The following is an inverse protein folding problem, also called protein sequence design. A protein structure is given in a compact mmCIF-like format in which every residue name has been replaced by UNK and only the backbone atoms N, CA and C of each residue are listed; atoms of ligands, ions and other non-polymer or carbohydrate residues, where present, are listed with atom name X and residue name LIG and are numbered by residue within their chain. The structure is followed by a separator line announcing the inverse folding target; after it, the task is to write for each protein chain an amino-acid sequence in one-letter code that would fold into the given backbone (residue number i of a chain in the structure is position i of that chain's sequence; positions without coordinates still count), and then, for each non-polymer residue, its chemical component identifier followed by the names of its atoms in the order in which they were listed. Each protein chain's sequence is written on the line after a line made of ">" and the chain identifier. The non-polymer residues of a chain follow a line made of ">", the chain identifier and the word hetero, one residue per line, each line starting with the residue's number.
data_IF_057079564656
#
_entry.id   IF_057079564656
#
_cell.length_a   1.000
_cell.length_b   1.000
_cell.length_c   1.000
_cell.angle_alpha   90.00
_cell.angle_beta   90.00
_cell.angle_gamma   90.00
#
_symmetry.space_group_name_H-M   'P 1'
#
loop_
_entity.id
_entity.type
_entity.pdbx_description
1 polymer ?
2 non-polymer ?
3 non-polymer ?
4 non-polymer ?
5 water ?
#
# COMPACT_ATOMS: atom_id res chain seq x y z
N UNK A 5 1.76 17.48 -9.40
CA UNK A 5 2.81 17.14 -8.33
C UNK A 5 3.38 18.35 -7.59
N UNK A 6 3.25 18.30 -6.31
CA UNK A 6 3.74 19.41 -5.59
C UNK A 6 5.23 19.33 -5.34
N UNK A 7 5.77 20.33 -4.67
CA UNK A 7 7.20 20.29 -4.30
C UNK A 7 7.55 19.09 -3.45
N UNK A 8 8.76 18.60 -3.61
CA UNK A 8 9.24 17.35 -3.00
C UNK A 8 9.01 17.32 -1.52
N UNK A 9 8.33 16.27 -1.03
CA UNK A 9 8.04 16.13 0.36
C UNK A 9 8.84 14.97 0.95
N UNK A 10 9.14 15.02 2.21
CA UNK A 10 9.70 13.90 2.92
C UNK A 10 8.74 13.12 3.78
N UNK A 11 9.08 11.83 3.89
CA UNK A 11 8.37 10.84 4.73
C UNK A 11 9.28 10.31 5.80
N UNK A 12 10.25 11.15 6.19
CA UNK A 12 11.23 10.86 7.16
C UNK A 12 11.84 12.25 7.55
N UNK A 13 12.73 12.24 8.53
CA UNK A 13 13.56 13.45 8.84
C UNK A 13 12.58 14.59 9.24
N UNK A 14 12.36 15.56 8.39
CA UNK A 14 11.55 16.78 8.69
C UNK A 14 10.07 16.57 8.43
N UNK A 15 9.74 15.42 7.79
CA UNK A 15 8.33 15.06 7.53
C UNK A 15 7.53 16.19 6.90
N UNK A 16 7.94 16.64 5.75
CA UNK A 16 7.28 17.72 5.05
C UNK A 16 6.03 17.30 4.28
N UNK A 17 5.75 15.98 4.22
CA UNK A 17 4.53 15.50 3.56
C UNK A 17 3.31 16.22 4.17
N UNK A 18 2.44 16.68 3.29
CA UNK A 18 1.13 17.20 3.68
C UNK A 18 0.18 17.07 2.54
N UNK A 19 -1.12 17.02 2.86
CA UNK A 19 -2.12 16.84 1.84
C UNK A 19 -2.78 18.17 1.46
N UNK A 20 -2.93 18.39 0.17
CA UNK A 20 -3.79 19.47 -0.37
C UNK A 20 -5.24 19.18 0.03
N UNK A 21 -6.10 20.22 -0.10
CA UNK A 21 -7.48 19.92 0.17
C UNK A 21 -8.05 18.86 -0.77
N UNK A 22 -7.64 18.79 -2.04
CA UNK A 22 -8.11 17.78 -2.92
C UNK A 22 -7.71 16.32 -2.47
N UNK A 23 -6.47 16.24 -2.02
CA UNK A 23 -5.94 14.96 -1.52
C UNK A 23 -6.74 14.55 -0.26
N UNK A 24 -7.15 15.51 0.59
CA UNK A 24 -7.96 15.20 1.79
C UNK A 24 -9.30 14.67 1.32
N UNK A 25 -9.90 15.36 0.32
CA UNK A 25 -11.25 15.00 -0.08
C UNK A 25 -11.34 13.58 -0.63
N UNK A 26 -10.28 13.15 -1.32
CA UNK A 26 -10.29 11.82 -1.91
C UNK A 26 -9.63 10.74 -1.01
N UNK A 27 -9.27 11.09 0.18
CA UNK A 27 -8.62 10.09 1.07
C UNK A 27 -9.59 8.93 1.29
N UNK A 28 -9.13 7.69 1.21
CA UNK A 28 -10.02 6.56 1.33
C UNK A 28 -10.40 6.22 2.77
N UNK A 29 -11.27 7.01 3.37
CA UNK A 29 -11.68 6.75 4.77
C UNK A 29 -12.24 5.35 4.87
N UNK A 30 -11.72 4.52 5.81
CA UNK A 30 -11.94 3.09 5.71
C UNK A 30 -13.06 2.54 6.62
N UNK A 31 -13.83 3.40 7.27
CA UNK A 31 -14.80 2.93 8.30
C UNK A 31 -16.24 3.09 7.86
N UNK A 32 -16.91 1.95 7.52
CA UNK A 32 -18.29 2.09 7.10
C UNK A 32 -19.16 2.23 8.34
N UNK A 33 -18.66 1.94 9.53
CA UNK A 33 -19.47 1.93 10.78
C UNK A 33 -18.72 2.59 11.87
N UNK A 34 -19.39 2.90 12.99
CA UNK A 34 -18.73 3.51 14.12
C UNK A 34 -17.89 2.58 14.98
N UNK A 35 -17.82 1.30 14.62
CA UNK A 35 -16.86 0.40 15.19
C UNK A 35 -16.30 -0.46 14.00
N UNK A 36 -15.09 -0.93 14.25
CA UNK A 36 -14.34 -1.78 13.30
C UNK A 36 -14.22 -3.20 13.77
N UNK A 37 -14.40 -4.10 12.79
CA UNK A 37 -14.11 -5.49 12.96
C UNK A 37 -13.57 -6.09 11.66
N UNK A 38 -12.67 -7.05 11.79
CA UNK A 38 -12.18 -7.78 10.65
C UNK A 38 -13.33 -8.52 9.92
N UNK A 39 -13.20 -8.62 8.61
CA UNK A 39 -14.09 -9.33 7.75
C UNK A 39 -13.46 -9.58 6.43
N UNK A 40 -14.10 -10.41 5.62
CA UNK A 40 -13.72 -10.58 4.23
C UNK A 40 -14.32 -9.45 3.44
N UNK A 41 -13.64 -8.31 3.43
CA UNK A 41 -14.16 -7.09 2.88
C UNK A 41 -13.76 -6.83 1.43
N UNK A 42 -13.79 -7.91 0.68
CA UNK A 42 -13.40 -7.87 -0.75
C UNK A 42 -14.49 -7.43 -1.64
N UNK A 43 -14.19 -6.72 -2.70
CA UNK A 43 -15.19 -6.40 -3.72
C UNK A 43 -14.51 -6.41 -5.06
N UNK A 44 -15.29 -6.56 -6.13
CA UNK A 44 -14.68 -6.43 -7.45
C UNK A 44 -14.08 -5.07 -7.67
N UNK A 45 -12.86 -5.07 -8.20
CA UNK A 45 -12.12 -3.83 -8.40
C UNK A 45 -12.42 -3.19 -9.71
N UNK A 46 -13.62 -2.71 -9.77
CA UNK A 46 -14.17 -2.06 -10.95
C UNK A 46 -14.05 -0.57 -10.80
N UNK A 47 -13.86 0.13 -11.93
CA UNK A 47 -13.74 1.58 -11.91
C UNK A 47 -14.98 2.20 -11.41
N UNK A 48 -14.87 3.07 -10.43
CA UNK A 48 -15.98 3.90 -9.97
C UNK A 48 -15.52 5.23 -9.42
N UNK A 49 -16.45 6.20 -9.45
CA UNK A 49 -16.26 7.50 -8.82
C UNK A 49 -15.07 8.26 -9.38
N UNK A 50 -15.26 8.86 -10.55
CA UNK A 50 -14.19 9.64 -11.13
C UNK A 50 -13.57 10.64 -10.15
N UNK A 51 -12.22 10.74 -10.18
CA UNK A 51 -11.47 11.55 -9.24
C UNK A 51 -11.03 10.78 -7.95
N UNK A 52 -11.69 9.67 -7.68
CA UNK A 52 -11.44 8.94 -6.47
C UNK A 52 -10.30 7.97 -6.71
N UNK A 53 -9.86 7.37 -5.60
CA UNK A 53 -8.84 6.35 -5.70
C UNK A 53 -9.26 5.06 -6.36
N UNK A 54 -10.57 4.89 -6.58
CA UNK A 54 -11.13 3.72 -7.21
C UNK A 54 -11.35 3.84 -8.72
N UNK A 55 -10.96 4.96 -9.30
CA UNK A 55 -11.23 5.22 -10.70
C UNK A 55 -10.39 4.33 -11.62
N UNK A 56 -9.11 4.20 -11.25
CA UNK A 56 -8.16 3.38 -12.01
C UNK A 56 -7.58 2.24 -11.20
N UNK A 57 -7.04 1.20 -11.89
CA UNK A 57 -6.51 0.06 -11.12
C UNK A 57 -5.32 0.45 -10.32
N UNK A 58 -4.50 1.37 -10.82
CA UNK A 58 -3.34 1.92 -10.11
C UNK A 58 -3.51 3.41 -10.00
N UNK A 59 -3.46 3.92 -8.81
CA UNK A 59 -3.77 5.31 -8.55
C UNK A 59 -2.46 6.07 -8.39
N UNK A 60 -2.27 7.07 -9.22
CA UNK A 60 -1.15 7.99 -9.15
C UNK A 60 -1.66 9.34 -8.68
N UNK A 61 -1.09 9.90 -7.62
CA UNK A 61 -1.59 11.11 -6.97
C UNK A 61 -0.54 12.21 -6.86
N UNK A 62 -0.87 13.26 -6.11
CA UNK A 62 -0.04 14.42 -5.99
C UNK A 62 1.29 14.19 -5.38
N UNK A 63 1.39 13.03 -4.71
CA UNK A 63 2.62 12.74 -3.96
C UNK A 63 3.54 11.79 -4.73
N UNK A 64 3.23 11.55 -5.98
CA UNK A 64 3.94 10.55 -6.77
C UNK A 64 5.46 10.76 -6.76
N UNK A 65 5.90 11.98 -7.10
CA UNK A 65 7.34 12.19 -7.17
C UNK A 65 8.03 12.07 -5.77
N UNK A 66 7.40 12.63 -4.75
CA UNK A 66 7.88 12.52 -3.38
C UNK A 66 8.05 11.04 -3.00
N UNK A 67 7.01 10.29 -3.28
CA UNK A 67 7.03 8.87 -2.89
C UNK A 67 8.10 8.08 -3.61
N UNK A 68 8.28 8.38 -4.87
CA UNK A 68 9.33 7.68 -5.64
C UNK A 68 10.70 8.03 -5.13
N UNK A 69 10.92 9.27 -4.67
CA UNK A 69 12.13 9.64 -4.01
C UNK A 69 12.37 8.89 -2.68
N UNK A 70 11.27 8.72 -1.92
CA UNK A 70 11.33 7.93 -0.71
C UNK A 70 11.72 6.46 -1.00
N UNK A 71 11.07 5.84 -2.00
CA UNK A 71 11.40 4.49 -2.39
C UNK A 71 12.89 4.42 -2.75
N UNK A 72 13.34 5.38 -3.53
CA UNK A 72 14.75 5.32 -3.94
C UNK A 72 15.69 5.38 -2.74
N UNK A 73 15.37 6.18 -1.73
CA UNK A 73 16.21 6.25 -0.55
C UNK A 73 16.19 4.92 0.24
N UNK A 74 15.01 4.32 0.38
CA UNK A 74 14.90 3.06 1.11
C UNK A 74 15.80 2.02 0.44
N UNK A 75 15.73 1.96 -0.88
CA UNK A 75 16.45 0.93 -1.66
C UNK A 75 17.95 1.23 -1.70
N UNK A 76 18.30 2.52 -1.66
CA UNK A 76 19.72 2.85 -1.51
C UNK A 76 20.36 2.32 -0.26
N UNK A 77 19.63 2.41 0.86
CA UNK A 77 20.03 1.90 2.12
C UNK A 77 19.95 0.38 2.21
N UNK A 78 18.94 -0.21 1.55
CA UNK A 78 18.60 -1.62 1.70
C UNK A 78 18.00 -2.18 0.41
N UNK A 79 18.88 -2.65 -0.50
CA UNK A 79 18.37 -3.21 -1.77
C UNK A 79 17.56 -4.47 -1.59
N UNK A 80 17.67 -5.13 -0.43
CA UNK A 80 16.98 -6.38 -0.18
C UNK A 80 15.50 -6.18 0.18
N UNK A 81 14.99 -4.95 0.10
CA UNK A 81 13.55 -4.75 0.13
C UNK A 81 12.81 -5.27 -1.09
N UNK A 82 13.55 -5.52 -2.18
CA UNK A 82 12.98 -6.14 -3.37
C UNK A 82 13.66 -7.49 -3.51
N UNK A 83 12.87 -8.50 -3.75
CA UNK A 83 13.32 -9.86 -3.93
C UNK A 83 12.45 -10.47 -5.05
N UNK A 84 13.07 -11.20 -5.98
CA UNK A 84 12.32 -11.99 -6.96
C UNK A 84 12.98 -13.35 -7.04
N UNK A 85 12.39 -14.38 -6.47
CA UNK A 85 12.94 -15.70 -6.62
C UNK A 85 12.97 -16.09 -8.10
N UNK A 86 13.94 -16.89 -8.47
CA UNK A 86 14.09 -17.14 -9.93
C UNK A 86 12.90 -17.66 -10.63
N UNK A 87 12.09 -18.53 -9.98
CA UNK A 87 10.86 -18.97 -10.65
C UNK A 87 9.74 -17.88 -10.89
N UNK A 88 9.92 -16.70 -10.28
CA UNK A 88 9.01 -15.65 -10.42
C UNK A 88 9.45 -14.57 -11.48
N UNK A 89 10.49 -14.85 -12.22
CA UNK A 89 10.90 -13.88 -13.19
C UNK A 89 9.83 -13.59 -14.25
N UNK A 90 9.13 -14.59 -14.74
CA UNK A 90 8.04 -14.32 -15.67
C UNK A 90 6.96 -13.48 -15.05
N UNK A 91 6.56 -13.78 -13.79
CA UNK A 91 5.63 -12.98 -13.11
C UNK A 91 6.08 -11.53 -12.91
N UNK A 92 7.36 -11.25 -12.72
CA UNK A 92 7.88 -9.93 -12.65
C UNK A 92 7.66 -9.17 -13.95
N UNK A 93 7.92 -9.87 -15.09
CA UNK A 93 7.63 -9.22 -16.39
C UNK A 93 6.13 -8.97 -16.61
N UNK A 94 5.31 -9.92 -16.18
CA UNK A 94 3.81 -9.73 -16.24
C UNK A 94 3.44 -8.47 -15.47
N UNK A 95 4.02 -8.28 -14.27
CA UNK A 95 3.75 -7.14 -13.45
C UNK A 95 4.18 -5.83 -14.12
N UNK A 96 5.40 -5.85 -14.75
CA UNK A 96 5.84 -4.69 -15.44
C UNK A 96 4.85 -4.37 -16.62
N UNK A 97 4.39 -5.40 -17.32
CA UNK A 97 3.44 -5.20 -18.49
C UNK A 97 2.11 -4.55 -17.98
N UNK A 98 1.59 -5.08 -16.87
CA UNK A 98 0.32 -4.60 -16.33
C UNK A 98 0.42 -3.22 -15.88
N UNK A 99 1.51 -2.90 -15.20
CA UNK A 99 1.64 -1.52 -14.69
C UNK A 99 1.86 -0.54 -15.81
N UNK A 100 2.81 -0.84 -16.72
CA UNK A 100 3.02 0.10 -17.83
C UNK A 100 1.77 0.28 -18.72
N UNK A 101 1.04 -0.77 -19.02
CA UNK A 101 -0.17 -0.66 -19.80
C UNK A 101 -1.20 0.21 -19.14
N UNK A 102 -1.46 0.00 -17.86
CA UNK A 102 -2.50 0.76 -17.21
C UNK A 102 -2.08 2.16 -17.00
N UNK A 103 -0.82 2.42 -16.63
CA UNK A 103 -0.37 3.77 -16.35
C UNK A 103 -0.44 4.61 -17.65
N UNK A 104 0.00 4.05 -18.75
CA UNK A 104 -0.03 4.78 -20.03
C UNK A 104 -1.46 5.02 -20.54
N UNK A 105 -2.38 4.13 -20.25
CA UNK A 105 -3.79 4.30 -20.65
C UNK A 105 -4.38 5.35 -19.75
N UNK A 106 -4.15 5.27 -18.44
CA UNK A 106 -4.95 6.08 -17.50
C UNK A 106 -4.40 7.48 -17.24
N UNK A 107 -3.09 7.69 -17.43
CA UNK A 107 -2.45 8.93 -17.21
C UNK A 107 -1.57 9.31 -18.39
N UNK A 108 -2.21 9.57 -19.55
CA UNK A 108 -1.37 9.69 -20.77
C UNK A 108 -0.53 10.95 -20.77
N UNK A 109 -0.93 11.90 -19.94
CA UNK A 109 -0.15 13.06 -19.69
C UNK A 109 1.25 12.84 -19.03
N UNK A 110 1.38 11.74 -18.27
CA UNK A 110 2.58 11.44 -17.54
C UNK A 110 3.42 10.22 -18.03
N UNK A 111 2.77 9.31 -18.72
CA UNK A 111 3.37 8.03 -19.10
C UNK A 111 2.99 7.71 -20.53
N UNK A 112 3.92 7.01 -21.25
CA UNK A 112 3.60 6.59 -22.66
C UNK A 112 4.27 5.28 -22.87
N UNK A 113 3.55 4.43 -23.57
CA UNK A 113 4.10 3.15 -23.99
C UNK A 113 3.80 2.87 -25.46
N UNK A 114 4.85 2.54 -26.20
CA UNK A 114 4.65 2.07 -27.57
C UNK A 114 5.44 0.78 -27.74
N UNK A 115 4.87 -0.15 -28.45
CA UNK A 115 5.46 -1.51 -28.55
C UNK A 115 5.36 -2.04 -29.97
N UNK A 116 6.39 -2.75 -30.32
CA UNK A 116 6.35 -3.60 -31.52
C UNK A 116 7.03 -4.89 -31.17
N UNK A 117 6.20 -5.92 -31.03
CA UNK A 117 6.65 -7.18 -30.51
C UNK A 117 7.19 -6.91 -29.09
N UNK A 118 8.38 -7.45 -28.81
CA UNK A 118 9.05 -7.28 -27.54
C UNK A 118 9.98 -6.07 -27.50
N UNK A 119 9.96 -5.24 -28.53
CA UNK A 119 10.57 -3.96 -28.52
C UNK A 119 9.69 -2.90 -27.91
N UNK A 120 9.92 -2.59 -26.63
CA UNK A 120 9.07 -1.63 -25.89
C UNK A 120 9.77 -0.29 -25.64
N UNK A 121 8.94 0.74 -25.74
CA UNK A 121 9.41 2.08 -25.47
C UNK A 121 8.48 2.73 -24.43
N UNK A 122 9.08 2.93 -23.26
CA UNK A 122 8.41 3.51 -22.08
C UNK A 122 8.95 4.83 -21.78
N UNK A 123 8.04 5.78 -21.60
CA UNK A 123 8.39 7.13 -21.14
C UNK A 123 7.63 7.49 -19.84
N UNK A 124 8.36 7.93 -18.86
CA UNK A 124 7.79 8.50 -17.64
C UNK A 124 8.25 9.89 -17.56
N UNK A 125 7.34 10.77 -17.93
CA UNK A 125 7.65 12.17 -18.00
C UNK A 125 7.83 12.75 -16.60
N UNK A 126 7.05 12.26 -15.60
CA UNK A 126 7.19 12.78 -14.26
C UNK A 126 8.60 12.56 -13.70
N UNK A 127 9.29 11.42 -14.03
CA UNK A 127 10.58 11.14 -13.49
C UNK A 127 11.72 11.36 -14.49
N UNK A 128 11.38 11.84 -15.70
CA UNK A 128 12.38 12.08 -16.77
C UNK A 128 13.04 10.82 -17.29
N UNK A 129 12.26 9.76 -17.42
CA UNK A 129 12.78 8.46 -17.87
C UNK A 129 12.28 8.20 -19.31
N UNK A 130 13.17 7.75 -20.21
CA UNK A 130 12.81 7.47 -21.56
C UNK A 130 13.55 6.23 -21.94
N UNK A 131 12.89 5.10 -21.87
CA UNK A 131 13.56 3.80 -21.91
C UNK A 131 13.08 2.95 -23.08
N UNK A 132 14.05 2.52 -23.90
CA UNK A 132 13.80 1.52 -24.94
C UNK A 132 14.46 0.26 -24.52
N UNK A 133 13.63 -0.77 -24.42
CA UNK A 133 14.11 -2.04 -23.88
C UNK A 133 13.42 -3.23 -24.53
N UNK A 134 13.82 -4.43 -24.13
CA UNK A 134 13.37 -5.65 -24.65
C UNK A 134 12.56 -6.39 -23.62
N UNK A 135 11.26 -6.51 -23.89
CA UNK A 135 10.42 -7.20 -22.92
C UNK A 135 10.86 -8.63 -22.79
N UNK A 136 11.19 -9.06 -21.56
CA UNK A 136 11.67 -10.36 -21.30
C UNK A 136 13.14 -10.54 -21.17
N UNK A 137 13.90 -9.52 -21.54
CA UNK A 137 15.35 -9.51 -21.47
C UNK A 137 15.85 -8.63 -20.40
N UNK A 138 16.28 -9.24 -19.27
CA UNK A 138 16.55 -8.33 -18.11
C UNK A 138 17.83 -7.49 -18.26
N UNK A 139 18.70 -7.90 -19.18
CA UNK A 139 19.91 -7.13 -19.44
C UNK A 139 19.60 -5.87 -20.24
N UNK A 140 18.40 -5.76 -20.77
CA UNK A 140 17.99 -4.56 -21.43
C UNK A 140 17.51 -3.42 -20.58
N UNK A 141 17.35 -3.64 -19.28
CA UNK A 141 16.90 -2.63 -18.38
C UNK A 141 18.04 -2.39 -17.38
N UNK A 142 18.06 -1.23 -16.69
CA UNK A 142 19.08 -0.93 -15.72
C UNK A 142 19.00 -1.75 -14.42
N UNK A 143 17.87 -2.43 -14.22
CA UNK A 143 17.77 -3.39 -13.14
C UNK A 143 16.66 -4.37 -13.47
N UNK A 144 16.55 -5.36 -12.56
CA UNK A 144 15.62 -6.43 -12.62
C UNK A 144 14.19 -5.86 -12.89
N UNK A 145 13.34 -6.51 -13.68
CA UNK A 145 12.08 -5.91 -14.09
C UNK A 145 11.08 -5.48 -12.98
N UNK A 146 10.98 -6.29 -11.90
CA UNK A 146 10.05 -5.84 -10.83
C UNK A 146 10.54 -4.59 -10.17
N UNK A 147 11.83 -4.56 -9.82
CA UNK A 147 12.41 -3.34 -9.25
C UNK A 147 12.26 -2.15 -10.22
N UNK A 148 12.53 -2.42 -11.50
CA UNK A 148 12.45 -1.34 -12.51
C UNK A 148 11.12 -0.62 -12.53
N UNK A 149 10.06 -1.41 -12.57
CA UNK A 149 8.75 -0.81 -12.71
C UNK A 149 8.22 -0.31 -11.35
N UNK A 150 8.53 -1.00 -10.24
CA UNK A 150 7.97 -0.54 -8.94
C UNK A 150 8.69 0.66 -8.37
N UNK A 151 9.90 0.94 -8.86
CA UNK A 151 10.56 2.21 -8.64
C UNK A 151 9.79 3.35 -9.27
N UNK A 152 8.76 3.04 -10.05
CA UNK A 152 7.97 4.02 -10.74
C UNK A 152 6.44 3.94 -10.47
N UNK A 153 6.05 3.19 -9.46
CA UNK A 153 4.65 3.20 -9.06
C UNK A 153 4.55 3.25 -7.54
N UNK A 154 3.60 4.03 -7.05
CA UNK A 154 3.33 4.17 -5.61
C UNK A 154 2.85 2.85 -4.98
N UNK A 155 3.11 2.74 -3.71
CA UNK A 155 2.70 1.62 -2.88
C UNK A 155 3.64 0.41 -3.06
N UNK A 156 3.42 -0.59 -2.25
CA UNK A 156 4.18 -1.79 -2.27
C UNK A 156 3.49 -2.85 -3.17
N UNK A 157 4.24 -3.90 -3.46
CA UNK A 157 3.71 -5.00 -4.31
C UNK A 157 4.23 -6.32 -3.74
N UNK A 158 3.40 -7.32 -3.56
CA UNK A 158 3.84 -8.64 -3.47
C UNK A 158 3.35 -9.41 -4.65
N UNK A 159 4.13 -10.39 -5.05
CA UNK A 159 3.78 -11.24 -6.24
C UNK A 159 3.79 -12.67 -5.68
N UNK A 160 2.62 -13.31 -5.76
CA UNK A 160 2.39 -14.60 -5.15
C UNK A 160 2.38 -15.71 -6.16
N UNK A 161 3.13 -16.74 -5.90
CA UNK A 161 3.03 -17.96 -6.69
C UNK A 161 1.82 -18.78 -6.20
N UNK A 162 0.94 -19.15 -7.15
CA UNK A 162 -0.23 -20.00 -6.78
C UNK A 162 0.07 -21.42 -7.15
N UNK A 163 0.21 -22.24 -6.15
CA UNK A 163 0.54 -23.68 -6.34
C UNK A 163 -0.04 -24.48 -5.20
N UNK A 164 -0.41 -25.71 -5.55
CA UNK A 164 -0.79 -26.66 -4.51
C UNK A 164 -1.87 -26.15 -3.56
N UNK A 165 -2.85 -25.41 -4.08
CA UNK A 165 -3.96 -24.92 -3.32
C UNK A 165 -3.61 -23.78 -2.38
N UNK A 166 -2.54 -23.06 -2.69
CA UNK A 166 -2.13 -21.96 -1.73
C UNK A 166 -1.39 -20.87 -2.50
N UNK A 167 -1.01 -19.81 -1.78
CA UNK A 167 -0.29 -18.67 -2.34
C UNK A 167 0.98 -18.50 -1.55
N UNK A 168 2.11 -18.26 -2.25
CA UNK A 168 3.37 -18.17 -1.65
C UNK A 168 4.07 -16.89 -2.03
N UNK A 169 4.60 -16.19 -1.01
CA UNK A 169 5.15 -14.83 -1.15
C UNK A 169 6.57 -14.91 -1.71
N UNK A 170 6.64 -15.10 -3.04
CA UNK A 170 7.92 -15.50 -3.67
C UNK A 170 8.65 -14.34 -4.39
N UNK A 171 8.03 -13.19 -4.38
CA UNK A 171 8.62 -11.97 -4.94
C UNK A 171 7.91 -10.71 -4.38
N UNK A 172 8.58 -9.57 -4.40
CA UNK A 172 7.91 -8.35 -4.01
C UNK A 172 8.87 -7.14 -3.97
N UNK A 173 8.28 -5.98 -3.81
CA UNK A 173 8.91 -4.72 -3.51
C UNK A 173 8.18 -4.17 -2.32
N UNK A 174 8.87 -4.15 -1.16
CA UNK A 174 8.17 -3.81 0.11
C UNK A 174 9.06 -2.82 0.84
N UNK A 175 8.80 -1.56 0.54
CA UNK A 175 9.51 -0.42 1.11
C UNK A 175 8.68 0.50 2.04
N UNK A 176 7.35 0.35 2.05
CA UNK A 176 6.50 1.10 2.97
C UNK A 176 5.55 0.18 3.75
N UNK A 177 6.08 -0.87 4.37
CA UNK A 177 5.15 -1.85 5.04
C UNK A 177 4.60 -1.28 6.35
N UNK A 178 3.40 -1.78 6.70
CA UNK A 178 2.86 -1.57 8.08
C UNK A 178 3.50 -2.64 8.98
N UNK A 179 4.77 -2.48 9.27
CA UNK A 179 5.48 -3.27 10.27
C UNK A 179 5.49 -4.77 9.99
N UNK A 180 6.07 -5.07 8.80
CA UNK A 180 6.35 -6.43 8.39
C UNK A 180 7.49 -6.36 7.35
N UNK A 181 8.05 -7.50 7.00
CA UNK A 181 9.23 -7.53 6.12
C UNK A 181 9.14 -8.63 5.12
N UNK A 182 9.43 -8.30 3.86
CA UNK A 182 9.49 -9.31 2.81
C UNK A 182 10.63 -10.31 2.99
N UNK A 183 11.78 -9.86 3.50
CA UNK A 183 12.84 -10.86 3.73
C UNK A 183 12.42 -11.78 4.83
N UNK A 184 11.65 -11.32 5.83
CA UNK A 184 11.09 -12.29 6.77
C UNK A 184 10.04 -13.29 6.22
N UNK A 185 9.18 -12.77 5.35
CA UNK A 185 8.05 -13.50 4.90
C UNK A 185 8.26 -14.26 3.62
N UNK A 186 9.41 -14.05 2.97
CA UNK A 186 9.70 -14.69 1.69
C UNK A 186 9.47 -16.17 1.75
N UNK A 187 8.70 -16.64 0.80
CA UNK A 187 8.43 -18.06 0.67
C UNK A 187 7.32 -18.61 1.51
N UNK A 188 6.80 -17.81 2.44
CA UNK A 188 5.67 -18.21 3.29
C UNK A 188 4.37 -18.35 2.52
N UNK A 189 3.47 -19.20 3.02
CA UNK A 189 2.20 -19.36 2.46
C UNK A 189 1.22 -18.38 3.13
N UNK A 190 0.04 -18.33 2.60
CA UNK A 190 -0.98 -17.35 2.93
C UNK A 190 -1.33 -17.30 4.45
N UNK A 191 -1.69 -18.44 4.95
CA UNK A 191 -2.04 -18.46 6.38
C UNK A 191 -0.83 -18.33 7.25
N UNK A 192 0.33 -18.78 6.83
CA UNK A 192 1.54 -18.58 7.55
C UNK A 192 2.02 -17.17 7.77
N UNK A 193 2.05 -16.37 6.69
CA UNK A 193 2.42 -14.96 6.85
C UNK A 193 1.41 -14.15 7.66
N UNK A 194 0.19 -14.63 7.68
CA UNK A 194 -0.90 -14.03 8.48
C UNK A 194 -0.92 -14.51 9.89
N UNK A 195 -0.02 -15.37 10.29
CA UNK A 195 -0.05 -15.97 11.66
C UNK A 195 -0.12 -14.96 12.84
N UNK A 196 0.52 -13.78 12.74
CA UNK A 196 0.48 -12.86 13.88
C UNK A 196 -0.85 -12.16 14.09
N UNK A 197 -1.80 -12.25 13.13
CA UNK A 197 -3.03 -11.44 13.22
C UNK A 197 -3.96 -12.07 14.25
N UNK A 198 -4.42 -11.28 15.21
CA UNK A 198 -5.41 -11.82 16.23
C UNK A 198 -6.76 -11.95 15.66
N UNK A 199 -7.53 -12.88 16.23
CA UNK A 199 -8.99 -13.04 16.00
C UNK A 199 -9.41 -13.62 14.67
N UNK A 200 -8.83 -13.12 13.58
CA UNK A 200 -9.32 -13.35 12.26
C UNK A 200 -9.18 -14.81 11.83
N UNK A 201 -8.22 -15.53 12.38
CA UNK A 201 -8.08 -16.96 12.00
C UNK A 201 -9.29 -17.74 12.49
N UNK A 202 -9.55 -17.59 13.78
CA UNK A 202 -10.71 -18.33 14.42
C UNK A 202 -12.05 -17.93 13.78
N UNK A 203 -12.17 -16.70 13.27
CA UNK A 203 -13.33 -16.22 12.59
C UNK A 203 -13.57 -16.85 11.18
N UNK A 204 -12.49 -17.44 10.69
CA UNK A 204 -12.53 -17.98 9.35
C UNK A 204 -12.14 -17.03 8.23
N UNK A 205 -11.75 -15.81 8.59
CA UNK A 205 -11.53 -14.72 7.60
C UNK A 205 -10.43 -15.15 6.63
N UNK A 206 -9.37 -15.71 7.17
CA UNK A 206 -8.23 -16.16 6.30
C UNK A 206 -8.59 -17.41 5.47
N UNK A 207 -9.40 -18.30 6.01
CA UNK A 207 -9.83 -19.44 5.17
C UNK A 207 -10.66 -18.97 4.01
N UNK A 208 -11.68 -18.11 4.24
CA UNK A 208 -12.54 -17.63 3.25
C UNK A 208 -11.77 -16.77 2.19
N UNK A 209 -10.85 -15.94 2.73
CA UNK A 209 -10.12 -15.03 1.84
C UNK A 209 -9.27 -15.80 0.86
N UNK A 210 -8.61 -16.87 1.33
CA UNK A 210 -7.68 -17.67 0.49
C UNK A 210 -8.51 -18.27 -0.62
N UNK A 211 -9.65 -18.80 -0.26
CA UNK A 211 -10.53 -19.40 -1.25
C UNK A 211 -10.98 -18.43 -2.33
N UNK A 212 -11.33 -17.18 -1.98
CA UNK A 212 -11.72 -16.16 -2.92
C UNK A 212 -10.49 -15.86 -3.84
N UNK A 213 -9.35 -15.62 -3.21
CA UNK A 213 -8.15 -15.21 -3.99
C UNK A 213 -7.70 -16.29 -5.01
N UNK A 214 -7.75 -17.54 -4.62
CA UNK A 214 -7.35 -18.65 -5.52
C UNK A 214 -8.20 -18.70 -6.78
N UNK A 215 -9.40 -18.12 -6.74
CA UNK A 215 -10.31 -18.12 -7.84
C UNK A 215 -10.33 -16.87 -8.65
N UNK A 216 -9.45 -15.90 -8.35
CA UNK A 216 -9.38 -14.74 -9.12
C UNK A 216 -8.88 -15.00 -10.54
N UNK A 217 -9.65 -14.49 -11.49
CA UNK A 217 -9.36 -14.63 -12.94
C UNK A 217 -8.88 -13.40 -13.61
N UNK A 218 -8.18 -13.59 -14.74
CA UNK A 218 -7.76 -12.47 -15.54
C UNK A 218 -8.92 -11.57 -15.91
N UNK A 219 -8.75 -10.29 -15.75
CA UNK A 219 -9.78 -9.29 -16.03
C UNK A 219 -10.85 -9.11 -14.96
N UNK A 220 -10.78 -9.84 -13.86
CA UNK A 220 -11.79 -9.69 -12.79
C UNK A 220 -11.00 -9.47 -11.46
N UNK A 221 -10.22 -8.40 -11.40
CA UNK A 221 -9.48 -8.21 -10.14
C UNK A 221 -10.41 -7.77 -8.96
N UNK A 222 -9.86 -7.85 -7.77
CA UNK A 222 -10.56 -7.69 -6.48
C UNK A 222 -9.76 -6.68 -5.63
N UNK A 223 -10.45 -6.01 -4.71
CA UNK A 223 -9.86 -5.02 -3.83
C UNK A 223 -10.42 -5.11 -2.44
N UNK A 224 -9.64 -4.59 -1.48
CA UNK A 224 -10.15 -4.30 -0.14
C UNK A 224 -9.34 -3.16 0.48
N UNK A 225 -9.85 -2.64 1.58
CA UNK A 225 -9.10 -1.66 2.37
C UNK A 225 -8.61 -2.31 3.63
N UNK A 226 -7.40 -1.89 4.03
CA UNK A 226 -6.85 -2.16 5.36
C UNK A 226 -6.48 -0.80 5.94
N UNK A 227 -6.23 -0.73 7.25
CA UNK A 227 -5.88 0.55 7.88
C UNK A 227 -5.04 0.27 9.07
N UNK A 228 -4.27 1.31 9.49
CA UNK A 228 -3.66 1.37 10.80
C UNK A 228 -3.39 2.85 11.12
N UNK A 229 -2.62 3.11 12.18
CA UNK A 229 -2.16 4.45 12.47
C UNK A 229 -0.64 4.45 12.41
N UNK A 230 -0.09 5.64 12.07
CA UNK A 230 1.31 5.88 12.05
C UNK A 230 1.60 7.21 12.69
N UNK A 231 2.62 7.27 13.51
CA UNK A 231 3.05 8.55 14.12
C UNK A 231 4.06 9.22 13.18
N UNK A 232 3.75 10.45 12.75
CA UNK A 232 4.37 11.13 11.65
C UNK A 232 4.08 10.44 10.34
N UNK A 233 4.21 11.14 9.18
CA UNK A 233 3.96 10.47 7.91
C UNK A 233 5.16 9.61 7.45
N UNK A 234 5.46 8.62 8.25
CA UNK A 234 6.60 7.71 8.02
C UNK A 234 6.13 6.57 7.14
N UNK A 235 6.56 6.48 5.87
CA UNK A 235 6.17 5.38 5.03
C UNK A 235 6.95 4.10 5.44
N UNK A 236 8.25 4.25 5.74
CA UNK A 236 9.06 3.03 6.00
C UNK A 236 8.97 2.63 7.46
N UNK A 237 7.82 2.07 7.84
CA UNK A 237 7.58 1.55 9.20
C UNK A 237 7.92 0.05 9.20
N UNK A 238 9.17 -0.28 8.88
CA UNK A 238 9.61 -1.65 8.75
C UNK A 238 10.33 -2.12 10.00
N UNK A 239 10.30 -3.42 10.24
CA UNK A 239 11.24 -4.00 11.23
C UNK A 239 12.68 -3.56 11.03
N UNK A 240 13.17 -3.54 9.79
CA UNK A 240 14.56 -3.20 9.48
C UNK A 240 14.99 -1.85 10.05
N UNK A 241 14.08 -0.93 10.14
CA UNK A 241 14.38 0.42 10.56
C UNK A 241 13.71 0.86 11.88
N UNK A 242 13.26 -0.12 12.69
CA UNK A 242 12.54 0.16 13.95
C UNK A 242 13.17 1.27 14.78
N UNK A 243 14.47 1.28 14.95
CA UNK A 243 15.06 2.30 15.83
C UNK A 243 14.78 3.72 15.35
N UNK A 244 14.47 3.89 14.09
CA UNK A 244 14.12 5.19 13.52
C UNK A 244 12.71 5.68 13.72
N UNK A 245 11.77 4.77 14.00
CA UNK A 245 10.42 5.12 14.12
C UNK A 245 9.68 4.64 15.38
N UNK A 246 10.01 3.48 15.91
CA UNK A 246 9.20 2.89 17.05
C UNK A 246 9.05 3.84 18.27
N UNK A 247 10.11 4.59 18.58
CA UNK A 247 10.21 5.61 19.68
C UNK A 247 9.17 6.69 19.56
N UNK A 248 8.76 7.00 18.32
CA UNK A 248 7.81 8.11 18.13
C UNK A 248 6.44 7.80 18.76
N UNK A 249 6.13 6.51 18.99
CA UNK A 249 4.90 6.10 19.61
C UNK A 249 4.87 6.55 21.05
N UNK A 250 6.00 7.00 21.60
CA UNK A 250 6.00 7.56 23.00
C UNK A 250 5.96 9.10 23.04
N UNK A 251 5.82 9.75 21.91
CA UNK A 251 5.94 11.22 21.76
C UNK A 251 4.60 11.97 21.61
N UNK A 252 3.47 11.26 21.68
CA UNK A 252 2.15 11.83 21.51
C UNK A 252 1.71 12.47 22.84
N UNK A 253 1.16 13.69 22.68
CA UNK A 253 0.66 14.42 23.86
C UNK A 253 -0.69 14.93 23.47
N UNK A 254 -1.47 15.39 24.52
CA UNK A 254 -2.73 16.05 24.20
C UNK A 254 -2.66 17.22 23.24
N UNK A 255 -1.51 17.91 23.24
CA UNK A 255 -1.34 19.10 22.41
C UNK A 255 -0.92 18.81 20.94
N UNK A 256 -0.33 17.61 20.72
CA UNK A 256 0.23 17.35 19.43
C UNK A 256 -0.41 16.17 18.64
N UNK A 257 -1.52 15.65 19.14
CA UNK A 257 -2.17 14.50 18.43
C UNK A 257 -2.45 14.81 16.96
N UNK A 258 -3.02 15.98 16.67
CA UNK A 258 -3.43 16.35 15.39
C UNK A 258 -2.26 16.41 14.33
N UNK A 259 -1.06 16.76 14.76
CA UNK A 259 0.07 16.92 13.86
C UNK A 259 0.87 15.60 13.80
N UNK A 260 0.83 14.79 14.85
CA UNK A 260 1.60 13.55 14.89
C UNK A 260 0.80 12.31 14.37
N UNK A 261 -0.41 12.12 14.86
CA UNK A 261 -1.08 10.86 14.53
C UNK A 261 -1.61 10.95 13.11
N UNK A 262 -1.29 9.92 12.31
CA UNK A 262 -1.80 9.82 10.97
C UNK A 262 -2.60 8.56 10.79
N UNK A 263 -3.71 8.70 10.08
CA UNK A 263 -4.43 7.51 9.63
C UNK A 263 -3.78 7.03 8.38
N UNK A 264 -3.50 5.75 8.34
CA UNK A 264 -2.83 5.05 7.23
C UNK A 264 -3.82 4.06 6.65
N UNK A 265 -4.07 4.16 5.37
CA UNK A 265 -5.01 3.23 4.70
C UNK A 265 -4.27 2.59 3.57
N UNK A 266 -4.54 1.32 3.40
CA UNK A 266 -3.97 0.53 2.28
C UNK A 266 -5.16 0.21 1.39
N UNK A 267 -5.11 0.61 0.14
CA UNK A 267 -6.02 0.17 -0.89
C UNK A 267 -5.34 -0.97 -1.56
N UNK A 268 -5.89 -2.13 -1.37
CA UNK A 268 -5.24 -3.39 -1.81
C UNK A 268 -5.86 -3.92 -3.08
N UNK A 269 -5.02 -4.27 -4.07
CA UNK A 269 -5.50 -4.87 -5.35
C UNK A 269 -5.01 -6.25 -5.44
N UNK A 270 -5.89 -7.20 -5.81
CA UNK A 270 -5.47 -8.49 -6.19
C UNK A 270 -5.88 -8.78 -7.63
N UNK A 271 -4.86 -9.03 -8.48
CA UNK A 271 -5.06 -9.17 -9.91
C UNK A 271 -4.30 -10.38 -10.39
N UNK A 272 -4.94 -11.15 -11.24
CA UNK A 272 -4.27 -12.30 -11.84
C UNK A 272 -3.31 -11.89 -12.96
N UNK A 273 -2.10 -12.40 -12.96
CA UNK A 273 -1.10 -12.00 -13.96
C UNK A 273 -1.19 -13.04 -15.08
N UNK A 274 -1.35 -12.58 -16.36
CA UNK A 274 -1.86 -13.50 -17.36
C UNK A 274 -0.87 -14.57 -17.92
N UNK A 275 0.40 -14.29 -18.07
CA UNK A 275 1.28 -15.40 -18.54
C UNK A 275 1.60 -16.36 -17.44
N UNK A 276 2.06 -15.84 -16.30
CA UNK A 276 2.49 -16.69 -15.24
C UNK A 276 1.42 -17.33 -14.36
N UNK A 277 0.22 -16.80 -14.37
CA UNK A 277 -0.87 -17.21 -13.46
C UNK A 277 -0.61 -16.79 -12.02
N UNK A 278 0.46 -16.03 -11.78
CA UNK A 278 0.69 -15.53 -10.43
C UNK A 278 -0.39 -14.52 -10.05
N UNK A 279 -0.41 -14.16 -8.78
CA UNK A 279 -1.31 -13.13 -8.24
C UNK A 279 -0.51 -11.89 -7.81
N UNK A 280 -0.82 -10.79 -8.37
CA UNK A 280 -0.25 -9.50 -7.98
C UNK A 280 -1.09 -8.94 -6.79
N UNK A 281 -0.39 -8.52 -5.73
CA UNK A 281 -1.01 -7.88 -4.57
C UNK A 281 -0.41 -6.47 -4.46
N UNK A 282 -1.19 -5.48 -4.84
CA UNK A 282 -0.77 -4.07 -4.74
C UNK A 282 -1.23 -3.54 -3.38
N UNK A 283 -0.34 -2.78 -2.69
CA UNK A 283 -0.63 -2.21 -1.43
C UNK A 283 -0.41 -0.72 -1.49
N UNK A 284 -1.47 -0.01 -1.89
CA UNK A 284 -1.34 1.41 -2.12
C UNK A 284 -1.66 2.16 -0.82
N UNK A 285 -0.61 2.83 -0.28
CA UNK A 285 -0.64 3.40 1.07
C UNK A 285 -0.85 4.92 1.05
N UNK A 286 -1.94 5.33 1.72
CA UNK A 286 -2.35 6.67 1.90
C UNK A 286 -2.15 7.04 3.33
N UNK A 287 -1.73 8.28 3.57
CA UNK A 287 -1.55 8.87 4.90
C UNK A 287 -2.28 10.20 5.02
N UNK A 288 -2.88 10.45 6.20
CA UNK A 288 -3.53 11.74 6.48
C UNK A 288 -3.35 12.02 7.96
N UNK A 289 -2.93 13.23 8.31
CA UNK A 289 -2.82 13.62 9.69
C UNK A 289 -4.22 13.80 10.25
N UNK A 290 -4.27 13.71 11.55
CA UNK A 290 -5.62 13.86 12.18
C UNK A 290 -6.05 15.32 12.09
N UNK A 291 -5.13 16.30 12.08
CA UNK A 291 -5.56 17.68 11.79
C UNK A 291 -6.24 17.77 10.51
N UNK A 292 -5.72 17.12 9.48
CA UNK A 292 -6.34 17.11 8.17
C UNK A 292 -7.67 16.37 8.17
N UNK A 293 -7.67 15.20 8.77
CA UNK A 293 -8.85 14.36 8.82
C UNK A 293 -10.07 15.07 9.43
N UNK A 294 -9.80 15.74 10.53
CA UNK A 294 -10.94 16.32 11.33
C UNK A 294 -11.51 17.53 10.65
N UNK A 295 -10.90 17.98 9.52
CA UNK A 295 -11.56 18.84 8.43
C UNK A 295 -12.91 18.38 8.11
N UNK A 296 -13.13 17.07 8.19
CA UNK A 296 -14.38 16.44 7.87
C UNK A 296 -14.98 16.00 9.18
N UNK A 297 -16.04 16.69 9.65
CA UNK A 297 -16.50 16.40 11.02
C UNK A 297 -17.13 15.03 11.13
N UNK A 298 -17.66 14.47 10.08
CA UNK A 298 -18.21 13.09 10.11
C UNK A 298 -17.05 12.07 10.30
N UNK A 299 -15.95 12.29 9.58
CA UNK A 299 -14.79 11.41 9.81
C UNK A 299 -14.31 11.52 11.22
N UNK A 300 -14.22 12.76 11.76
CA UNK A 300 -13.71 12.93 13.07
C UNK A 300 -14.53 12.16 14.15
N UNK A 301 -15.84 12.34 14.05
CA UNK A 301 -16.76 11.70 15.01
C UNK A 301 -16.66 10.17 14.89
N UNK A 302 -16.68 9.67 13.66
CA UNK A 302 -16.62 8.22 13.47
C UNK A 302 -15.28 7.69 14.01
N UNK A 303 -14.17 8.40 13.73
CA UNK A 303 -12.85 7.89 14.22
C UNK A 303 -12.78 7.87 15.72
N UNK A 304 -13.44 8.87 16.39
CA UNK A 304 -13.50 8.84 17.84
C UNK A 304 -14.11 7.48 18.30
N UNK A 305 -15.23 7.16 17.76
CA UNK A 305 -15.97 5.96 18.16
C UNK A 305 -15.22 4.67 17.86
N UNK A 306 -14.63 4.61 16.68
CA UNK A 306 -13.82 3.45 16.34
C UNK A 306 -12.69 3.25 17.30
N UNK A 307 -11.89 4.31 17.53
CA UNK A 307 -10.76 4.17 18.38
C UNK A 307 -11.07 3.89 19.85
N UNK A 308 -12.16 4.48 20.32
CA UNK A 308 -12.61 4.24 21.74
C UNK A 308 -12.98 2.78 21.95
N UNK A 309 -13.64 2.23 20.93
CA UNK A 309 -14.28 0.93 21.05
C UNK A 309 -13.51 -0.26 20.44
N UNK A 310 -12.43 0.03 19.76
CA UNK A 310 -11.60 -1.03 19.07
C UNK A 310 -11.22 -2.13 20.01
N UNK A 311 -11.44 -3.39 19.61
CA UNK A 311 -10.99 -4.47 20.49
C UNK A 311 -9.56 -4.37 20.84
N UNK A 312 -9.23 -4.57 22.10
CA UNK A 312 -7.87 -4.44 22.56
C UNK A 312 -6.88 -5.32 21.78
N UNK A 313 -7.21 -6.53 21.42
CA UNK A 313 -6.19 -7.30 20.67
C UNK A 313 -5.86 -6.67 19.30
N UNK A 314 -6.83 -6.08 18.71
CA UNK A 314 -6.69 -5.41 17.39
C UNK A 314 -5.90 -4.11 17.57
N UNK A 315 -6.25 -3.33 18.57
CA UNK A 315 -5.38 -2.16 18.94
C UNK A 315 -3.95 -2.55 19.18
N UNK A 316 -3.68 -3.59 19.95
CA UNK A 316 -2.37 -4.00 20.25
C UNK A 316 -1.62 -4.50 19.03
N UNK A 317 -2.31 -5.26 18.21
CA UNK A 317 -1.72 -5.74 16.96
C UNK A 317 -1.30 -4.60 16.08
N UNK A 318 -2.15 -3.58 15.98
CA UNK A 318 -1.87 -2.42 15.12
C UNK A 318 -0.81 -1.44 15.65
N UNK A 319 -0.39 -1.65 16.91
CA UNK A 319 0.65 -0.88 17.53
C UNK A 319 0.22 0.44 18.04
N UNK A 320 -1.05 0.62 18.44
CA UNK A 320 -1.62 1.92 18.83
C UNK A 320 -1.65 2.06 20.35
N UNK A 321 -1.33 0.99 21.06
CA UNK A 321 -1.50 0.93 22.53
C UNK A 321 -0.93 2.08 23.33
N UNK A 322 0.28 2.43 22.98
CA UNK A 322 1.07 3.37 23.84
C UNK A 322 0.41 4.76 23.86
N UNK A 323 -0.30 5.21 22.82
CA UNK A 323 -0.86 6.55 22.74
C UNK A 323 -2.38 6.58 22.65
N UNK A 324 -3.00 5.39 22.74
CA UNK A 324 -4.41 5.29 22.47
C UNK A 324 -5.32 6.16 23.35
N UNK A 325 -5.03 6.19 24.63
CA UNK A 325 -5.87 6.99 25.54
C UNK A 325 -5.78 8.47 25.19
N UNK A 326 -4.57 8.99 24.98
CA UNK A 326 -4.41 10.39 24.54
C UNK A 326 -5.19 10.67 23.28
N UNK A 327 -5.08 9.73 22.30
CA UNK A 327 -5.75 9.85 21.04
C UNK A 327 -7.28 9.92 21.17
N UNK A 328 -7.77 9.00 21.99
CA UNK A 328 -9.23 8.89 22.25
C UNK A 328 -9.79 10.17 22.92
N UNK A 329 -9.07 10.63 23.89
CA UNK A 329 -9.41 11.88 24.62
C UNK A 329 -9.46 13.08 23.64
N UNK A 330 -8.47 13.12 22.74
CA UNK A 330 -8.46 14.17 21.73
C UNK A 330 -9.57 14.13 20.77
N UNK A 331 -9.90 12.92 20.24
CA UNK A 331 -10.95 12.76 19.29
C UNK A 331 -12.38 12.99 19.96
N UNK A 332 -12.47 12.80 21.27
CA UNK A 332 -13.80 12.90 21.97
C UNK A 332 -14.36 14.30 21.74
N UNK A 333 -13.45 15.26 21.63
CA UNK A 333 -13.85 16.64 21.38
C UNK A 333 -14.64 16.86 20.14
N UNK A 334 -14.55 15.94 19.14
CA UNK A 334 -15.28 16.01 17.91
C UNK A 334 -16.56 15.13 17.82
N UNK A 335 -17.03 14.70 18.96
CA UNK A 335 -18.14 13.79 19.04
C UNK A 335 -19.20 14.41 20.00
N UNK A 336 -20.13 15.17 19.46
CA UNK A 336 -21.16 15.86 20.32
C UNK A 336 -21.92 14.90 21.25
N UNK A 337 -22.26 13.66 20.88
CA UNK A 337 -22.58 12.63 21.89
C UNK A 337 -21.17 11.96 22.22
#
# INVERSE_FOLDING_TARGET
>A
MTLTFKPLESYREDFSFRNSPAAIARFPFPFPEDQYMYSVNLEPAVSRDPGSVFEHQFDVDEHYVSEMAERARVLELDPGRCLVMPHMAQAAWDTLAMLMEHLARDYPQHFRLTRQGDAWHWQNLALGIDQRFTFGDPASLPCEPLEYITRQMQGDFAVLDQRDGDLFMDAGMVTCPADWSLRFDAGMSFKQWHSPVPMAHQMGVFDRALKYLLNIQVGAPVRRLNWTLTINPRLDTSPETYHEWGNDRGKVTPDNVGRLVHLRVELQLMARLPRSNALLFGIRTYLISLDELVSNPAWAQRLHRVMRDLPDPIADYKGITRYRQTLVDWLRRFDPEAHHHHHH
#
